data_IF_965902569749
#
_entry.id   IF_965902569749
#
_cell.length_a   1.000
_cell.length_b   1.000
_cell.length_c   1.000
_cell.angle_alpha   90.00
_cell.angle_beta   90.00
_cell.angle_gamma   90.00
#
_symmetry.space_group_name_H-M   'P 1'
#
loop_
_entity.id
_entity.type
_entity.pdbx_description
1 polymer ?
#
# COMPACT_ATOMS: atom_id res chain seq x y z
N UNK A 1 27.97 -5.79 3.99
CA UNK A 1 28.86 -5.48 4.93
C UNK A 1 30.18 -4.43 4.40
N UNK A 2 30.56 -3.62 5.34
CA UNK A 2 31.49 -2.24 4.61
C UNK A 2 32.69 -1.94 5.12
N UNK A 3 34.06 -2.20 5.15
CA UNK A 3 35.21 -1.29 4.96
C UNK A 3 35.66 -2.72 5.79
N UNK A 4 35.69 -4.00 5.43
CA UNK A 4 36.27 -5.30 5.79
C UNK A 4 37.38 -5.78 4.49
N UNK A 5 37.49 -5.20 3.11
CA UNK A 5 38.39 -5.39 2.16
C UNK A 5 38.31 -6.97 2.12
N UNK A 6 37.21 -7.45 2.43
CA UNK A 6 36.88 -8.72 2.05
C UNK A 6 36.02 -8.63 0.71
N UNK A 7 35.91 -9.86 -0.02
CA UNK A 7 34.87 -10.13 -1.50
C UNK A 7 33.23 -9.76 -1.55
N UNK A 8 33.09 -9.58 0.22
CA UNK A 8 31.81 -9.11 0.51
C UNK A 8 30.93 -7.87 0.80
N UNK A 9 32.77 -7.25 0.69
CA UNK A 9 32.67 -5.46 0.84
C UNK A 9 31.56 -5.00 0.02
N UNK A 10 30.83 -3.86 0.09
CA UNK A 10 29.75 -3.11 -0.32
C UNK A 10 28.29 -4.14 -0.94
N UNK A 11 28.50 -5.64 -0.37
CA UNK A 11 27.35 -6.02 -0.91
C UNK A 11 26.29 -6.17 0.49
N UNK A 12 24.85 -6.65 -0.19
CA UNK A 12 24.07 -7.22 0.75
C UNK A 12 24.09 -9.06 1.32
N UNK A 13 24.52 -8.99 2.04
CA UNK A 13 24.73 -10.34 2.57
C UNK A 13 23.47 -10.99 3.22
N UNK A 14 23.48 -11.92 3.41
CA UNK A 14 22.85 -13.10 4.49
C UNK A 14 23.39 -12.24 6.40
N UNK A 15 22.61 -12.35 7.18
CA UNK A 15 22.04 -11.77 8.26
C UNK A 15 23.67 -12.13 9.23
N UNK A 16 23.98 -13.28 8.92
CA UNK A 16 25.57 -13.94 9.30
C UNK A 16 26.75 -13.42 8.61
N UNK A 17 26.39 -12.54 7.26
CA UNK A 17 27.64 -12.04 7.01
C UNK A 17 28.44 -13.12 6.09
N UNK A 18 27.78 -14.09 6.49
CA UNK A 18 28.56 -15.12 5.01
C UNK A 18 28.66 -15.11 4.17
N UNK A 19 27.81 -14.75 3.74
CA UNK A 19 27.41 -15.41 1.67
C UNK A 19 26.58 -13.95 1.51
N UNK A 20 26.57 -13.77 0.18
CA UNK A 20 25.78 -13.08 -0.65
C UNK A 20 24.29 -13.17 -0.61
N UNK A 21 23.77 -12.27 0.23
CA UNK A 21 21.91 -12.08 -0.15
C UNK A 21 21.52 -12.61 -1.11
N UNK A 22 20.41 -13.43 -1.38
CA UNK A 22 19.72 -13.84 -2.68
C UNK A 22 18.24 -13.26 -2.60
N UNK A 23 17.97 -12.05 -1.95
CA UNK A 23 16.57 -11.77 -1.70
C UNK A 23 16.22 -11.06 -2.42
N UNK A 24 15.16 -11.06 -3.41
CA UNK A 24 15.01 -10.22 -4.32
C UNK A 24 13.59 -9.54 -3.98
N UNK A 25 13.74 -8.06 -4.44
CA UNK A 25 12.18 -6.90 -4.23
C UNK A 25 11.90 -7.42 -5.12
N UNK A 26 10.40 -7.65 -4.64
CA UNK A 26 9.45 -7.92 -6.32
C UNK A 26 8.33 -7.16 -6.19
N UNK A 27 8.07 -6.48 -7.43
CA UNK A 27 7.22 -5.02 -7.29
C UNK A 27 5.39 -5.55 -7.01
N UNK A 28 5.26 -6.49 -6.40
CA UNK A 28 4.14 -7.14 -5.86
C UNK A 28 4.11 -7.84 -4.06
N UNK A 29 5.21 -7.42 -3.92
CA UNK A 29 5.73 -7.91 -2.37
C UNK A 29 6.25 -6.59 -1.36
N UNK A 30 5.34 -6.43 -0.26
CA UNK A 30 5.85 -5.75 0.43
C UNK A 30 7.40 -6.15 1.43
N UNK A 31 8.18 -5.26 1.26
CA UNK A 31 9.47 -5.23 1.73
C UNK A 31 9.70 -4.64 3.53
N UNK A 32 10.53 -4.91 4.80
CA UNK A 32 10.88 -4.37 5.08
C UNK A 32 12.24 -3.76 5.11
N UNK A 33 12.77 -2.61 5.58
CA UNK A 33 13.74 -2.16 5.37
C UNK A 33 14.43 -1.80 7.01
N UNK A 34 15.06 -2.54 7.94
CA UNK A 34 15.37 -2.54 9.29
C UNK A 34 17.33 -1.51 8.80
N UNK A 35 17.12 -0.46 9.84
CA UNK A 35 18.06 0.49 9.48
C UNK A 35 18.52 0.30 11.20
N UNK A 36 19.91 0.08 11.53
CA UNK A 36 20.21 0.11 12.52
C UNK A 36 20.29 1.12 13.53
N UNK A 37 19.95 1.61 14.91
CA UNK A 37 20.09 3.09 15.82
C UNK A 37 21.37 3.20 15.06
N UNK A 38 21.77 4.50 15.69
CA UNK A 38 22.58 5.66 15.34
C UNK A 38 23.18 5.89 14.01
N UNK A 39 23.09 5.02 13.32
CA UNK A 39 23.63 4.87 11.90
C UNK A 39 23.79 6.46 11.32
N UNK A 40 25.36 6.74 10.96
CA UNK A 40 25.50 7.98 10.24
C UNK A 40 24.90 8.10 9.08
N UNK A 41 24.75 7.14 7.89
CA UNK A 41 23.59 7.70 7.12
C UNK A 41 22.55 7.44 7.41
N UNK A 42 21.55 8.20 7.97
CA UNK A 42 20.68 9.01 7.99
C UNK A 42 19.79 9.12 6.84
N UNK A 43 20.24 8.95 5.38
CA UNK A 43 19.19 9.19 4.37
C UNK A 43 19.10 8.00 3.47
N UNK A 44 18.13 7.40 3.38
CA UNK A 44 18.07 6.55 2.48
C UNK A 44 17.05 6.75 1.53
N UNK A 45 17.25 6.34 -0.16
CA UNK A 45 16.97 6.52 -1.29
C UNK A 45 16.50 5.26 -1.71
N UNK A 46 14.99 5.38 -2.04
CA UNK A 46 14.64 4.05 -3.32
C UNK A 46 14.51 4.84 -4.69
N UNK A 47 15.10 4.23 -5.88
CA UNK A 47 14.99 4.58 -7.13
C UNK A 47 14.30 3.03 -7.64
N UNK A 48 13.72 3.47 -9.01
CA UNK A 48 13.13 2.43 -9.68
C UNK A 48 12.17 2.49 -10.61
N UNK A 49 11.77 1.62 -11.58
CA UNK A 49 10.89 1.84 -13.08
C UNK A 49 9.84 1.61 -12.37
N UNK A 50 8.77 3.07 -12.65
CA UNK A 50 7.37 3.32 -12.34
C UNK A 50 6.74 2.66 -13.47
N UNK A 51 5.45 1.66 -12.95
CA UNK A 51 4.65 1.03 -14.11
C UNK A 51 3.99 1.82 -15.34
N UNK A 52 4.23 1.77 -16.64
CA UNK A 52 3.40 2.45 -17.58
C UNK A 52 2.73 1.65 -17.80
N UNK A 53 2.55 0.10 -17.23
CA UNK A 53 1.49 -0.62 -17.68
C UNK A 53 -0.12 -0.28 -17.82
N UNK A 54 -0.88 -0.45 -18.38
CA UNK A 54 -2.63 0.45 -18.60
C UNK A 54 -3.40 -0.11 -17.32
N UNK A 55 -3.09 -1.11 -16.23
CA UNK A 55 -3.35 -1.66 -15.34
C UNK A 55 -2.83 -2.60 -14.56
N UNK A 56 -2.23 -3.14 -12.97
CA UNK A 56 -1.52 -3.92 -12.01
C UNK A 56 -3.02 -4.54 -11.36
N UNK A 57 -2.48 -6.10 -11.93
CA UNK A 57 -3.54 -6.84 -10.90
C UNK A 57 -2.94 -7.64 -9.52
N UNK A 58 -3.23 -6.90 -8.67
CA UNK A 58 -3.15 -6.85 -7.31
C UNK A 58 -3.74 -8.53 -6.63
N UNK A 59 -3.05 -8.88 -5.45
CA UNK A 59 -3.72 -9.71 -4.70
C UNK A 59 -3.56 -9.51 -3.32
N UNK A 60 -4.73 -8.99 -3.14
CA UNK A 60 -5.49 -8.80 -1.60
C UNK A 60 -5.74 -10.01 -0.53
N UNK A 61 -4.98 -9.70 0.37
CA UNK A 61 -4.60 -11.54 1.19
C UNK A 61 -6.26 -10.83 2.45
N UNK A 62 -6.89 -12.29 2.91
CA UNK A 62 -7.37 -11.40 4.45
C UNK A 62 -6.96 -11.20 5.27
N UNK A 63 -7.05 -9.85 5.59
CA UNK A 63 -6.42 -8.89 6.98
C UNK A 63 -5.69 -7.91 6.04
N UNK A 64 -4.93 -7.87 6.77
CA UNK A 64 -4.05 -6.75 6.61
C UNK A 64 -2.55 -6.71 5.17
N UNK A 65 -2.87 -5.64 4.68
CA UNK A 65 -1.88 -5.94 3.24
C UNK A 65 -1.19 -4.20 2.86
N UNK A 66 -0.02 -4.58 3.24
CA UNK A 66 0.95 -3.41 2.91
C UNK A 66 0.99 -2.89 1.21
N UNK A 67 0.40 -2.19 0.73
CA UNK A 67 0.16 -1.61 -0.77
C UNK A 67 0.91 0.15 -1.01
N UNK A 68 1.39 -0.06 -2.14
CA UNK A 68 1.72 1.35 -2.70
C UNK A 68 1.17 1.46 -4.26
N UNK A 69 0.65 3.13 -4.44
CA UNK A 69 0.74 3.19 -5.67
C UNK A 69 1.86 2.76 -6.86
N UNK A 70 1.70 2.02 -7.56
CA UNK A 70 2.60 1.75 -8.89
C UNK A 70 3.28 3.28 -10.26
N UNK A 71 2.16 4.14 -9.92
CA UNK A 71 2.22 4.76 -10.88
C UNK A 71 2.70 6.01 -10.48
N UNK A 72 3.47 6.76 -11.68
CA UNK A 72 3.95 8.59 -11.28
C UNK A 72 3.45 8.98 -10.66
N UNK A 73 1.89 9.19 -10.24
CA UNK A 73 0.84 10.31 -9.93
C UNK A 73 0.14 9.62 -8.69
N UNK A 74 -0.19 10.72 -8.31
CA UNK A 74 -1.44 10.34 -6.75
C UNK A 74 -2.76 9.85 -7.18
N UNK A 75 -2.65 9.06 -7.01
CA UNK A 75 -4.41 8.10 -7.10
C UNK A 75 -5.48 8.61 -5.91
N UNK A 76 -6.94 8.96 -6.45
CA UNK A 76 -7.78 9.13 -5.25
C UNK A 76 -8.23 7.67 -5.54
N UNK A 77 -8.48 7.17 -3.82
CA UNK A 77 -9.44 5.84 -3.86
C UNK A 77 -10.58 5.70 -4.92
N UNK A 78 -11.12 6.74 -4.97
CA UNK A 78 -12.09 6.06 -6.09
C UNK A 78 -12.08 6.08 -7.50
N UNK A 79 -10.69 6.75 -7.70
CA UNK A 79 -10.08 6.17 -9.18
C UNK A 79 -8.87 4.81 -8.99
N UNK A 80 -8.95 4.64 -7.85
CA UNK A 80 -7.75 3.52 -8.02
C UNK A 80 -8.85 2.29 -7.98
N UNK A 81 -9.94 2.19 -8.02
CA UNK A 81 -10.95 0.78 -8.62
C UNK A 81 -10.81 -0.09 -7.21
N UNK A 82 -10.64 0.48 -5.98
CA UNK A 82 -10.73 -0.09 -4.64
C UNK A 82 -12.27 -0.25 -4.24
N UNK A 83 -13.31 0.99 -4.61
CA UNK A 83 -14.40 1.00 -4.38
C UNK A 83 -15.19 0.00 -5.67
N UNK A 84 -14.85 -0.84 -6.49
CA UNK A 84 -15.22 -1.74 -7.53
C UNK A 84 -15.99 -2.73 -6.61
N UNK A 85 -17.09 -3.17 -7.32
CA UNK A 85 -17.90 -4.13 -7.12
C UNK A 85 -16.31 -5.94 -6.49
N UNK A 86 -16.61 -6.66 -5.57
CA UNK A 86 -15.76 -7.41 -4.77
C UNK A 86 -14.29 -6.99 -4.62
N UNK A 87 -14.12 -5.82 -4.82
CA UNK A 87 -13.15 -5.63 -4.05
C UNK A 87 -12.28 -5.33 -2.94
N UNK A 88 -13.39 -3.98 -2.25
CA UNK A 88 -13.72 -4.10 -0.90
C UNK A 88 -14.65 -3.69 -1.06
N UNK A 89 -15.20 -4.20 0.21
CA UNK A 89 -16.55 -4.50 0.75
C UNK A 89 -16.81 -3.68 1.90
N UNK A 90 -17.89 -2.56 1.50
CA UNK A 90 -18.33 -1.81 2.02
C UNK A 90 -19.44 -1.80 3.43
N UNK A 91 -19.86 -1.51 4.26
CA UNK A 91 -21.09 -1.62 5.03
C UNK A 91 -21.48 0.03 5.23
N UNK A 92 -22.90 0.25 6.35
CA UNK A 92 -23.03 1.60 6.54
C UNK A 92 -22.75 2.19 7.73
N UNK A 93 -21.03 1.36 7.96
CA UNK A 93 -20.90 2.01 9.28
C UNK A 93 -19.41 1.44 8.81
N UNK A 94 -18.12 2.07 9.86
CA UNK A 94 -17.06 1.99 9.54
C UNK A 94 -16.05 0.08 10.25
N UNK A 95 -17.27 0.00 11.40
CA UNK A 95 -17.32 -1.12 11.84
C UNK A 95 -17.61 -2.33 11.19
N UNK A 96 -18.17 -2.21 9.66
CA UNK A 96 -18.82 -3.34 8.64
C UNK A 96 -17.86 -3.42 7.34
N UNK A 97 -16.85 -2.47 7.35
CA UNK A 97 -16.87 -1.65 6.15
C UNK A 97 -15.60 -2.58 6.29
N UNK A 98 -14.64 -2.59 4.86
CA UNK A 98 -13.28 -2.69 4.70
C UNK A 98 -12.32 -0.97 4.77
N UNK A 99 -11.38 -1.15 5.50
CA UNK A 99 -10.55 -0.21 4.91
C UNK A 99 -9.35 0.53 4.69
N UNK A 100 -8.82 1.83 4.09
CA UNK A 100 -7.83 2.05 3.99
C UNK A 100 -7.03 3.01 5.08
N UNK A 101 -6.23 2.74 5.25
CA UNK A 101 -5.35 3.51 6.48
C UNK A 101 -3.91 4.01 5.52
N UNK A 102 -3.48 5.28 6.28
CA UNK A 102 -2.80 5.97 6.04
C UNK A 102 -1.96 5.90 7.23
N UNK A 103 -0.58 5.99 7.79
CA UNK A 103 0.31 6.15 8.86
C UNK A 103 0.71 7.87 8.74
N UNK A 104 0.33 8.81 9.78
CA UNK A 104 1.35 10.58 9.88
C UNK A 104 1.96 9.73 10.72
N UNK A 105 3.02 11.04 11.45
CA UNK A 105 3.52 11.16 12.37
C UNK A 105 2.97 11.46 13.92
N UNK A 106 1.42 12.06 13.44
CA UNK A 106 0.43 11.80 14.97
C UNK A 106 -0.70 10.73 14.57
N UNK A 107 -0.53 9.66 14.18
CA UNK A 107 -1.25 8.43 13.72
C UNK A 107 -2.00 8.11 12.69
N UNK A 108 -2.83 7.35 12.70
CA UNK A 108 -3.34 6.63 11.71
C UNK A 108 -4.66 7.73 10.80
N UNK A 109 -4.77 7.70 9.72
CA UNK A 109 -5.85 8.33 9.21
C UNK A 109 -6.60 6.96 8.62
N UNK A 110 -8.00 6.75 8.68
CA UNK A 110 -8.80 5.74 7.94
C UNK A 110 -9.64 6.25 7.10
N UNK A 111 -10.07 5.58 5.88
CA UNK A 111 -10.93 5.67 5.00
C UNK A 111 -12.03 4.28 4.73
N UNK A 112 -13.32 4.13 4.59
CA UNK A 112 -13.95 2.98 4.78
C UNK A 112 -14.79 3.38 3.57
N UNK A 113 -15.31 2.05 2.77
CA UNK A 113 -16.11 2.31 1.65
C UNK A 113 -17.78 2.51 2.50
N UNK A 114 -17.98 2.94 2.09
CA UNK A 114 -19.55 3.08 2.48
C UNK A 114 -20.50 2.10 1.30
N UNK A 115 -21.18 1.42 1.63
CA UNK A 115 -22.19 0.35 1.05
C UNK A 115 -23.44 -0.19 1.81
N UNK A 116 -24.56 -0.18 1.20
CA UNK A 116 -25.88 -0.06 2.05
C UNK A 116 -26.94 0.46 2.87
N UNK A 117 -26.43 2.18 2.61
CA UNK A 117 -27.28 3.05 3.15
C UNK A 117 -28.35 3.53 2.20
N UNK A 118 -28.19 3.07 1.26
CA UNK A 118 -28.98 3.71 -0.15
C UNK A 118 -29.05 5.30 0.03
N UNK A 119 -28.19 5.39 -0.09
CA UNK A 119 -27.97 6.95 0.20
C UNK A 119 -26.85 7.76 -0.67
N UNK A 120 -26.51 8.93 -0.98
CA UNK A 120 -25.54 9.63 -2.15
C UNK A 120 -24.31 9.48 -1.92
N UNK A 121 -23.74 8.64 -0.66
CA UNK A 121 -22.81 8.62 -0.24
C UNK A 121 -22.00 6.71 -0.25
N UNK A 122 -23.17 6.10 -0.95
CA UNK A 122 -22.64 4.64 -1.10
C UNK A 122 -21.67 4.90 -2.46
N UNK A 123 -20.71 3.46 -2.23
CA UNK A 123 -19.78 3.90 -2.84
C UNK A 123 -18.49 4.70 -3.09
N UNK A 124 -18.83 5.54 -2.04
CA UNK A 124 -17.87 6.99 -1.53
C UNK A 124 -16.93 6.11 -0.31
N UNK A 125 -15.77 6.78 -0.34
CA UNK A 125 -14.77 6.65 0.76
C UNK A 125 -14.68 7.67 1.86
N UNK A 126 -15.51 7.22 3.56
CA UNK A 126 -15.58 8.19 4.19
C UNK A 126 -14.53 8.15 5.40
N UNK A 127 -14.21 9.18 5.97
CA UNK A 127 -13.62 9.48 7.34
C UNK A 127 -13.55 8.49 8.67
N UNK A 128 -12.98 8.46 9.44
CA UNK A 128 -13.45 7.00 10.34
C UNK A 128 -14.59 7.31 10.97
N UNK A 129 -15.11 9.12 11.34
CA UNK A 129 -16.08 9.20 11.83
C UNK A 129 -17.14 9.03 11.08
N UNK A 130 -17.23 9.22 9.60
CA UNK A 130 -18.28 9.15 8.69
C UNK A 130 -18.99 10.61 8.20
N UNK A 131 -17.94 11.52 8.81
CA UNK A 131 -18.91 12.89 9.18
C UNK A 131 -18.07 14.10 7.45
N UNK A 132 -17.40 12.77 6.56
CA UNK A 132 -16.44 13.69 5.58
C UNK A 132 -15.89 13.05 4.61
N UNK A 133 -16.34 13.15 3.38
CA UNK A 133 -15.19 12.26 2.43
C UNK A 133 -13.62 11.88 3.05
N UNK A 134 -13.08 11.29 2.66
CA UNK A 134 -11.73 10.76 2.83
C UNK A 134 -10.72 11.36 2.19
N UNK A 135 -10.14 12.37 2.69
CA UNK A 135 -9.29 13.03 2.03
C UNK A 135 -7.55 12.16 1.22
N UNK A 136 -7.87 11.08 1.66
CA UNK A 136 -6.59 10.04 1.40
C UNK A 136 -6.61 9.88 0.06
N UNK A 137 -5.25 9.87 -1.05
CA UNK A 137 -5.22 9.57 -1.88
C UNK A 137 -3.35 8.77 -2.29
N UNK A 138 -3.76 7.94 -3.07
CA UNK A 138 -2.53 6.87 -2.83
C UNK A 138 -1.18 7.62 -4.00
N UNK A 139 -0.26 8.42 -2.97
CA UNK A 139 0.51 8.82 -3.24
C UNK A 139 2.50 8.07 -4.06
N UNK A 140 2.32 8.65 -4.92
CA UNK A 140 4.11 7.84 -4.98
C UNK A 140 5.03 8.24 -4.07
N UNK A 141 5.75 6.69 -3.74
CA UNK A 141 6.77 6.95 -2.32
C UNK A 141 6.13 6.77 -1.33
N UNK A 142 4.99 6.59 -1.39
CA UNK A 142 4.13 6.34 0.60
C UNK A 142 3.45 5.26 0.36
N UNK A 143 3.65 4.32 1.73
CA UNK A 143 2.90 3.20 1.66
C UNK A 143 1.46 3.24 2.77
N UNK A 144 0.59 2.51 2.49
CA UNK A 144 -0.84 2.32 2.52
C UNK A 144 -0.95 0.72 3.52
N UNK A 145 -2.41 1.50 4.34
CA UNK A 145 -2.96 -0.27 4.84
C UNK A 145 -4.10 -0.67 3.87
N UNK A 146 -4.23 -1.43 3.27
CA UNK A 146 -5.71 -2.11 2.66
C UNK A 146 -5.82 -2.91 4.01
N UNK A 147 -7.08 -3.07 4.87
CA UNK A 147 -7.41 -3.83 5.79
C UNK A 147 -8.92 -4.66 5.26
N UNK A 148 -8.97 -6.07 4.75
CA UNK A 148 -9.71 -6.39 4.15
C UNK A 148 -10.48 -7.17 5.57
N UNK A 149 -11.52 -7.31 5.61
CA UNK A 149 -12.29 -7.77 7.27
C UNK A 149 -13.35 -8.63 6.80
N UNK A 150 -13.26 -9.40 7.65
CA UNK A 150 -14.83 -10.78 7.53
C UNK A 150 -14.64 -11.36 6.16
N UNK A 151 -13.38 -11.33 5.28
CA UNK A 151 -13.25 -12.22 4.11
C UNK A 151 -12.56 -13.41 4.72
N UNK A 152 -12.53 -14.90 3.94
CA UNK A 152 -11.50 -15.62 3.87
C UNK A 152 -10.92 -16.20 3.01
N UNK A 153 -11.36 -15.13 2.00
CA UNK A 153 -10.39 -15.62 0.51
C UNK A 153 -9.65 -14.46 0.11
N UNK A 154 -8.77 -15.19 -0.79
CA UNK A 154 -8.12 -13.46 -1.36
C UNK A 154 -9.26 -12.64 -2.74
N UNK A 155 -8.54 -11.68 -2.58
CA UNK A 155 -9.32 -11.13 -3.63
C UNK A 155 -8.53 -10.05 -4.61
N UNK A 156 -9.28 -10.28 -5.65
CA UNK A 156 -7.78 -9.75 -6.73
C UNK A 156 -8.57 -8.39 -7.24
N UNK A 157 -7.54 -7.43 -6.72
CA UNK A 157 -7.29 -5.96 -7.05
C UNK A 157 -6.78 -5.65 -8.43
N UNK A 158 -7.48 -5.09 -9.68
CA UNK A 158 -7.07 -4.47 -10.81
C UNK A 158 -7.61 -3.05 -10.29
N UNK A 159 -6.01 -3.01 -10.65
CA UNK A 159 -5.93 -1.04 -10.17
C UNK A 159 -5.42 -0.55 -11.38
N UNK A 160 -6.28 0.26 -11.86
CA UNK A 160 -6.06 0.67 -13.35
C UNK A 160 -5.04 1.65 -13.21
N UNK A 161 -4.09 2.33 -14.66
CA UNK A 161 -3.52 3.50 -14.96
C UNK A 161 -4.01 4.76 -14.58
N UNK A 162 -3.75 5.74 -13.57
CA UNK A 162 -4.43 7.28 -13.57
C UNK A 162 -4.72 7.85 -14.89
N UNK A 163 -3.58 7.46 -15.90
CA UNK A 163 -3.07 8.22 -17.06
C UNK A 163 -4.43 7.89 -18.16
N UNK A 164 -5.06 6.47 -18.21
CA UNK A 164 -6.01 6.19 -19.40
C UNK A 164 -7.47 6.78 -18.94
N UNK A 165 -7.62 6.94 -17.53
CA UNK A 165 -8.63 6.82 -17.00
C UNK A 165 -9.47 8.53 -17.08
N UNK A 166 -8.57 9.30 -16.97
CA UNK A 166 -9.46 10.52 -17.26
C UNK A 166 -9.86 10.71 -19.39
#
# INVERSE_FOLDING_TARGET
VEGTGTPLDGKWVTEDGSTLSTLSLLPDQAFWLYRRQAHVDSLFTVTGLVSSDSSRVLTLKPGINYVGTCYPTPVSLPNSALNRHDVLRGGSSSGQSDKVLVYHPTGYEFAWLVSGTRTIWDGQFMSESGTKVSPIVLKPGQGYIVWIKNTTVPVTWNYPNPIYNN
#
